data_IF_186511859272
#
_entry.id   IF_186511859272
#
_cell.length_a   1.000
_cell.length_b   1.000
_cell.length_c   1.000
_cell.angle_alpha   90.00
_cell.angle_beta   90.00
_cell.angle_gamma   90.00
#
_symmetry.space_group_name_H-M   'P 1'
#
loop_
_entity.id
_entity.type
_entity.pdbx_description
1 polymer ?
#
# COMPACT_ATOMS: atom_id res chain seq x y z
N UNK A 1 -37.35 0.77 30.67
CA UNK A 1 -37.13 1.12 29.42
C UNK A 1 -36.77 2.89 29.58
N UNK A 2 -35.51 3.69 28.85
CA UNK A 2 -35.17 4.97 29.24
C UNK A 2 -35.29 5.13 27.48
N UNK A 3 -36.10 6.35 27.37
CA UNK A 3 -36.06 6.73 25.84
C UNK A 3 -34.69 7.57 25.71
N UNK A 4 -34.33 7.44 24.30
CA UNK A 4 -32.95 7.91 23.54
C UNK A 4 -32.90 9.27 23.79
N UNK A 5 -34.26 10.41 24.10
CA UNK A 5 -34.39 11.59 24.32
C UNK A 5 -33.92 11.88 25.58
N UNK A 6 -34.14 11.07 26.65
CA UNK A 6 -33.04 11.25 27.60
C UNK A 6 -32.26 11.05 28.49
N UNK A 7 -30.85 10.76 27.25
CA UNK A 7 -29.77 9.88 27.28
C UNK A 7 -29.11 10.87 26.58
N UNK A 8 -29.67 11.46 25.38
CA UNK A 8 -28.72 12.28 23.81
C UNK A 8 -28.33 13.67 24.51
N UNK A 9 -27.55 13.87 23.67
CA UNK A 9 -26.75 15.28 23.86
C UNK A 9 -27.74 15.90 23.08
N UNK A 10 -28.20 17.02 23.49
CA UNK A 10 -29.35 17.96 22.98
C UNK A 10 -28.66 19.13 22.76
N UNK A 11 -29.02 19.77 21.37
CA UNK A 11 -28.03 20.29 20.43
C UNK A 11 -26.49 20.37 20.12
N UNK A 12 -26.52 19.03 19.54
CA UNK A 12 -24.90 18.69 19.32
C UNK A 12 -23.82 19.63 18.67
N UNK A 13 -22.71 19.71 18.69
CA UNK A 13 -22.12 20.21 17.79
C UNK A 13 -22.38 19.83 16.24
N UNK A 14 -22.53 20.64 15.54
CA UNK A 14 -22.78 19.77 13.71
C UNK A 14 -21.65 20.79 13.22
N UNK A 15 -20.99 20.54 12.19
CA UNK A 15 -20.80 21.06 10.39
C UNK A 15 -21.46 20.84 9.37
N UNK A 16 -21.00 21.54 8.65
CA UNK A 16 -21.69 21.51 7.20
C UNK A 16 -21.41 20.20 5.87
N UNK A 17 -21.84 20.32 5.30
CA UNK A 17 -21.40 19.03 4.27
C UNK A 17 -19.89 19.58 3.21
N UNK A 18 -20.20 20.66 3.23
CA UNK A 18 -19.01 21.66 2.50
C UNK A 18 -18.29 22.63 3.48
N UNK A 19 -18.30 21.84 4.88
CA UNK A 19 -16.75 22.90 5.47
C UNK A 19 -15.43 21.84 5.46
N UNK A 20 -14.52 22.61 5.65
CA UNK A 20 -12.94 21.25 5.28
C UNK A 20 -13.05 20.56 6.52
N UNK A 21 -12.01 19.77 6.18
CA UNK A 21 -11.85 18.63 7.37
C UNK A 21 -11.02 19.24 8.67
N UNK A 22 -10.42 20.28 8.60
CA UNK A 22 -9.36 20.96 9.38
C UNK A 22 -10.61 21.59 10.37
N UNK A 23 -11.16 22.27 9.71
CA UNK A 23 -12.50 22.85 10.60
C UNK A 23 -13.52 21.65 11.67
N UNK A 24 -13.81 20.42 10.93
CA UNK A 24 -13.86 19.12 11.62
C UNK A 24 -13.08 19.08 12.63
N UNK A 25 -12.14 19.15 12.14
CA UNK A 25 -11.07 18.71 13.12
C UNK A 25 -10.48 19.55 14.57
N UNK A 26 -10.83 20.87 14.15
CA UNK A 26 -11.26 21.79 15.52
C UNK A 26 -12.16 21.68 16.61
N UNK A 27 -13.56 21.47 15.06
CA UNK A 27 -14.41 21.86 16.52
C UNK A 27 -14.51 20.12 17.45
N UNK A 28 -13.81 19.18 16.81
CA UNK A 28 -13.66 18.02 17.69
C UNK A 28 -12.92 17.80 18.80
N UNK A 29 -11.92 18.90 18.40
CA UNK A 29 -10.62 19.04 19.75
C UNK A 29 -11.14 20.14 20.55
N UNK A 30 -11.93 21.31 20.44
CA UNK A 30 -12.49 22.28 21.51
C UNK A 30 -13.01 21.69 21.90
N UNK A 31 -14.22 20.93 21.58
CA UNK A 31 -15.72 20.26 22.33
C UNK A 31 -15.39 18.93 23.25
N UNK A 32 -13.92 18.27 22.82
CA UNK A 32 -13.51 16.97 23.36
C UNK A 32 -14.43 15.86 23.02
N UNK A 33 -15.02 16.42 21.72
CA UNK A 33 -15.76 14.94 20.98
C UNK A 33 -15.19 14.30 19.51
N UNK A 34 -16.08 13.38 19.20
CA UNK A 34 -15.32 12.35 17.92
C UNK A 34 -15.97 12.10 16.87
N UNK A 35 -17.36 12.55 17.18
CA UNK A 35 -18.56 12.50 16.17
C UNK A 35 -19.31 13.87 16.37
N UNK A 36 -19.47 14.20 14.88
CA UNK A 36 -20.06 15.47 14.87
C UNK A 36 -21.02 14.74 13.62
N UNK A 37 -22.24 15.06 14.09
CA UNK A 37 -23.43 15.60 12.50
C UNK A 37 -22.83 16.28 11.62
N UNK A 38 -23.33 15.56 10.24
CA UNK A 38 -22.99 16.47 9.35
C UNK A 38 -24.45 16.93 8.92
N UNK A 39 -25.06 18.22 8.67
CA UNK A 39 -25.94 18.87 8.14
C UNK A 39 -25.91 19.90 7.57
N UNK A 40 -26.77 19.99 6.87
CA UNK A 40 -27.46 21.23 5.53
C UNK A 40 -29.04 21.35 5.45
N UNK A 41 -29.31 22.33 5.51
CA UNK A 41 -30.46 23.12 5.40
C UNK A 41 -31.32 22.50 7.20
N UNK A 42 -31.04 21.98 8.09
CA UNK A 42 -31.29 21.31 9.19
C UNK A 42 -31.80 20.20 9.17
N UNK A 43 -30.88 19.50 8.24
CA UNK A 43 -31.11 18.26 7.69
C UNK A 43 -29.82 16.99 8.02
N UNK A 44 -29.72 16.49 9.08
CA UNK A 44 -28.68 15.27 8.72
C UNK A 44 -28.34 14.37 7.55
N UNK A 45 -27.35 14.81 7.37
CA UNK A 45 -26.72 14.43 6.10
C UNK A 45 -25.83 12.86 6.23
N UNK A 46 -25.19 12.95 6.99
CA UNK A 46 -24.11 12.10 7.73
C UNK A 46 -23.84 12.21 8.80
N UNK A 47 -22.61 11.68 9.70
CA UNK A 47 -21.87 11.32 10.85
C UNK A 47 -20.61 11.30 10.18
N UNK A 48 -19.29 12.35 11.04
CA UNK A 48 -18.25 12.47 10.31
C UNK A 48 -17.57 11.85 11.89
N UNK A 49 -16.28 11.10 11.67
CA UNK A 49 -15.72 10.54 13.25
C UNK A 49 -14.38 11.15 12.97
N UNK A 50 -13.70 11.38 14.25
CA UNK A 50 -12.04 11.12 14.19
C UNK A 50 -11.44 10.32 13.52
N UNK A 51 -11.94 9.02 12.85
CA UNK A 51 -11.41 7.77 12.76
C UNK A 51 -11.38 8.09 11.47
N UNK A 52 -13.02 8.40 10.61
CA UNK A 52 -12.97 8.69 9.21
C UNK A 52 -11.93 9.91 8.94
N UNK A 53 -11.51 10.95 9.61
CA UNK A 53 -10.64 11.88 9.83
C UNK A 53 -9.52 11.49 9.48
N UNK A 54 -8.38 10.57 10.12
CA UNK A 54 -7.60 9.62 10.15
C UNK A 54 -7.45 8.85 9.09
N UNK A 55 -8.58 8.00 8.28
CA UNK A 55 -8.57 7.51 7.25
C UNK A 55 -8.57 7.99 5.87
N UNK A 56 -9.01 9.85 5.81
CA UNK A 56 -9.20 10.36 5.00
C UNK A 56 -7.44 10.99 4.84
N UNK A 57 -7.09 11.10 6.12
CA UNK A 57 -5.49 11.10 5.81
C UNK A 57 -4.78 9.97 5.66
N UNK A 58 -5.17 9.22 5.49
CA UNK A 58 -4.31 8.09 4.81
C UNK A 58 -4.36 7.93 3.44
N UNK A 59 -3.91 8.87 3.05
CA UNK A 59 -3.33 9.47 1.66
C UNK A 59 -1.69 8.83 1.47
N UNK A 60 -1.26 8.50 2.71
CA UNK A 60 0.41 7.49 2.97
C UNK A 60 0.63 6.79 1.75
N UNK A 61 -0.68 5.90 1.96
CA UNK A 61 -0.33 4.71 0.45
C UNK A 61 -0.21 5.35 -0.59
N UNK A 62 -0.84 6.05 -0.91
CA UNK A 62 -0.87 6.42 -2.66
C UNK A 62 0.57 7.20 -2.54
N UNK A 63 1.09 8.62 -1.66
CA UNK A 63 2.32 9.11 -1.29
C UNK A 63 2.95 8.25 -1.10
N UNK A 64 3.34 6.84 -0.74
CA UNK A 64 4.25 5.98 -0.71
C UNK A 64 4.65 5.44 -2.21
N UNK A 65 3.30 5.36 -2.92
CA UNK A 65 3.45 4.25 -3.93
C UNK A 65 4.02 5.31 -5.16
N UNK A 66 3.57 6.56 -4.90
CA UNK A 66 4.03 7.82 -5.44
C UNK A 66 5.93 8.32 -5.36
N UNK A 67 6.07 7.95 -4.48
CA UNK A 67 7.61 8.09 -4.10
C UNK A 67 8.16 6.83 -4.43
N UNK A 68 8.02 5.79 -4.49
CA UNK A 68 8.60 4.72 -4.97
C UNK A 68 8.64 4.77 -6.35
N UNK A 69 8.03 5.08 -7.22
CA UNK A 69 7.74 5.45 -8.38
C UNK A 69 8.72 6.08 -9.23
N UNK A 70 9.00 7.20 -8.15
CA UNK A 70 10.12 8.41 -8.52
C UNK A 70 11.48 7.84 -8.33
N UNK A 71 11.75 7.42 -7.38
CA UNK A 71 13.20 6.67 -7.04
C UNK A 71 13.91 6.29 -8.15
N UNK A 72 15.32 7.24 -8.25
CA UNK A 72 16.28 6.87 -9.53
C UNK A 72 17.50 6.00 -9.07
N UNK A 73 17.12 5.05 -8.38
CA UNK A 73 18.88 4.53 -7.61
C UNK A 73 17.50 3.09 -6.85
N UNK A 74 18.34 1.47 -6.55
CA UNK A 74 18.01 0.49 -5.92
C UNK A 74 18.28 1.27 -4.12
N UNK A 75 19.29 2.05 -4.20
CA UNK A 75 19.71 2.52 -2.87
C UNK A 75 18.77 3.23 -2.10
N UNK A 76 18.41 4.01 -2.68
CA UNK A 76 17.14 5.23 -2.56
C UNK A 76 15.73 4.53 -2.52
N UNK A 77 15.78 3.44 -3.72
CA UNK A 77 14.37 2.76 -3.05
C UNK A 77 14.35 1.79 -1.89
N UNK A 78 14.93 1.04 -1.47
CA UNK A 78 15.94 0.28 0.03
C UNK A 78 15.39 1.64 0.88
N UNK A 79 15.82 2.80 0.84
CA UNK A 79 15.59 3.69 1.95
C UNK A 79 13.95 3.94 2.15
N UNK A 80 13.18 4.29 0.79
CA UNK A 80 11.80 4.49 0.86
C UNK A 80 10.99 3.51 1.44
N UNK A 81 10.97 2.59 0.97
CA UNK A 81 10.59 1.07 1.97
C UNK A 81 10.48 0.64 3.03
N UNK A 82 11.92 1.36 3.61
CA UNK A 82 11.44 1.53 5.30
C UNK A 82 10.28 2.27 5.90
N UNK A 83 9.56 2.93 5.29
CA UNK A 83 8.70 3.53 5.74
C UNK A 83 7.01 2.57 5.81
N UNK A 84 7.61 1.38 5.30
CA UNK A 84 6.29 0.06 4.80
C UNK A 84 5.88 -0.30 6.81
N UNK A 85 6.79 -0.32 7.58
CA UNK A 85 6.51 -0.80 9.22
C UNK A 85 5.85 0.72 9.71
N UNK A 86 5.61 1.93 9.04
CA UNK A 86 4.98 2.88 9.72
C UNK A 86 3.73 3.58 9.15
N UNK A 87 3.91 2.62 7.45
CA UNK A 87 2.53 2.85 6.95
C UNK A 87 1.16 1.54 7.80
N UNK A 88 1.89 0.47 7.75
CA UNK A 88 1.13 -0.39 8.29
C UNK A 88 0.57 -0.31 9.88
N UNK A 89 1.32 0.80 10.77
CA UNK A 89 1.46 1.05 12.01
C UNK A 89 -0.17 2.20 12.29
N UNK A 90 0.33 3.17 10.87
CA UNK A 90 -0.50 3.82 11.06
C UNK A 90 -2.24 3.01 10.53
N UNK A 91 -2.50 2.61 9.49
CA UNK A 91 -3.46 1.37 9.07
C UNK A 91 -4.01 0.87 10.07
N UNK A 92 -3.10 0.37 11.25
CA UNK A 92 -3.62 -0.73 12.34
C UNK A 92 -4.32 0.67 13.63
N UNK A 93 -3.73 1.36 13.51
CA UNK A 93 -4.21 2.46 14.80
C UNK A 93 -5.52 3.15 13.99
N UNK A 94 -5.32 3.16 12.60
CA UNK A 94 -6.70 3.83 12.02
C UNK A 94 -8.14 3.10 11.83
N UNK A 95 -7.94 1.84 12.52
CA UNK A 95 -8.52 0.12 12.46
C UNK A 95 -8.85 -0.11 11.27
N UNK A 96 -8.15 0.18 10.41
CA UNK A 96 -8.37 -0.58 9.01
C UNK A 96 -8.26 -2.19 9.44
N UNK A 97 -9.49 -2.68 8.38
CA UNK A 97 -9.57 -4.42 8.60
C UNK A 97 -8.41 -4.72 7.30
N UNK A 98 -8.62 -6.23 7.80
CA UNK A 98 -7.12 -7.02 7.83
C UNK A 98 -7.02 -6.74 5.69
N UNK A 99 -8.14 -6.84 5.37
CA UNK A 99 -8.40 -6.78 4.30
C UNK A 99 -8.03 -5.54 2.94
N UNK A 100 -7.90 -4.79 4.00
CA UNK A 100 -7.62 -3.23 3.29
C UNK A 100 -6.09 -3.32 3.58
N UNK A 101 -6.01 -3.50 4.73
CA UNK A 101 -4.35 -3.52 5.27
C UNK A 101 -3.50 -4.76 3.96
N UNK A 102 -3.86 -5.67 3.78
CA UNK A 102 -3.68 -6.70 2.88
C UNK A 102 -3.55 -6.14 1.17
N UNK A 103 -4.68 -5.42 1.15
CA UNK A 103 -4.50 -4.71 -0.50
C UNK A 103 -3.32 -3.68 -0.70
N UNK A 104 -3.59 -2.94 0.28
CA UNK A 104 -2.41 -1.95 0.40
C UNK A 104 -1.08 -2.48 0.43
N UNK A 105 -0.52 -3.52 1.22
CA UNK A 105 0.72 -3.84 1.22
C UNK A 105 0.75 -4.55 0.10
N UNK A 106 0.15 -5.23 -0.72
CA UNK A 106 0.18 -5.72 -2.17
C UNK A 106 0.82 -4.86 -3.04
N UNK A 107 -0.08 -3.19 -3.01
CA UNK A 107 -0.07 -2.41 -3.76
C UNK A 107 1.22 -1.70 -3.88
N UNK A 108 2.11 -1.81 -2.75
CA UNK A 108 3.37 -1.27 -2.58
C UNK A 108 4.51 -2.18 -2.92
N UNK A 109 3.96 -3.54 -2.41
CA UNK A 109 4.86 -4.88 -3.28
C UNK A 109 4.77 -4.25 -4.39
N UNK A 110 3.54 -4.33 -5.15
CA UNK A 110 3.90 -4.34 -6.48
C UNK A 110 4.45 -3.00 -7.32
N UNK A 111 4.44 -1.87 -6.64
CA UNK A 111 4.84 -0.60 -7.19
C UNK A 111 6.88 -0.92 -6.65
N UNK A 112 6.87 -1.74 -5.58
CA UNK A 112 8.82 -1.95 -5.72
C UNK A 112 9.17 -2.35 -6.91
N UNK A 113 8.01 -3.67 -7.21
CA UNK A 113 8.62 -4.68 -8.19
C UNK A 113 8.53 -4.26 -9.27
N UNK A 114 7.76 -3.37 -9.81
CA UNK A 114 7.51 -2.20 -10.90
C UNK A 114 9.01 -1.51 -11.24
N UNK A 115 9.48 -0.98 -9.86
CA UNK A 115 10.34 -0.14 -10.09
C UNK A 115 11.62 -1.14 -10.13
N UNK A 116 11.58 -1.79 -9.38
CA UNK A 116 12.76 -2.62 -9.32
C UNK A 116 13.66 -3.36 -11.00
N UNK A 117 12.21 -3.83 -11.40
CA UNK A 117 12.16 -3.84 -12.79
C UNK A 117 12.95 -2.66 -14.14
N UNK A 118 12.26 -1.54 -13.71
CA UNK A 118 12.67 -0.55 -14.63
C UNK A 118 13.77 0.21 -14.26
N UNK A 119 14.15 -0.17 -12.88
CA UNK A 119 15.83 0.20 -12.54
C UNK A 119 16.93 -0.58 -13.33
N UNK A 120 16.21 -2.39 -12.80
CA UNK A 120 17.33 -2.98 -13.45
C UNK A 120 17.35 -3.02 -14.92
N UNK A 121 16.61 -3.07 -15.46
CA UNK A 121 16.43 -2.62 -16.86
C UNK A 121 17.38 -1.34 -17.79
N UNK A 122 17.43 0.09 -16.63
CA UNK A 122 18.27 0.79 -17.06
C UNK A 122 19.28 0.21 -17.11
N UNK A 123 19.85 -0.49 -16.05
CA UNK A 123 21.43 -0.99 -16.18
C UNK A 123 21.98 -1.93 -16.93
N UNK A 124 21.02 -2.92 -17.24
CA UNK A 124 21.18 -4.20 -18.62
C UNK A 124 20.63 -4.30 -19.58
N UNK A 125 20.01 -2.62 -19.82
CA UNK A 125 19.57 -2.47 -21.20
C UNK A 125 17.91 -3.00 -21.50
N UNK A 126 17.36 -2.95 -22.40
CA UNK A 126 15.93 -3.11 -22.78
C UNK A 126 16.19 -4.94 -23.15
N UNK A 127 15.08 -5.16 -22.35
CA UNK A 127 14.71 -6.48 -22.43
C UNK A 127 14.74 -7.24 -24.21
N UNK A 128 15.41 -8.92 -24.29
CA UNK A 128 15.07 -9.06 -25.66
C UNK A 128 13.71 -9.30 -26.15
N UNK A 129 12.53 -9.73 -25.11
CA UNK A 129 11.91 -10.17 -25.76
C UNK A 129 10.65 -9.72 -24.72
N UNK A 130 9.21 -9.81 -25.00
CA UNK A 130 8.11 -9.77 -23.68
C UNK A 130 8.25 -10.64 -22.80
N UNK A 131 7.82 -10.01 -21.62
CA UNK A 131 8.03 -11.12 -20.41
C UNK A 131 6.74 -10.48 -19.49
N UNK A 132 6.62 -11.21 -19.30
CA UNK A 132 5.57 -10.72 -17.31
C UNK A 132 6.10 -11.30 -16.48
N UNK A 133 5.64 -10.27 -15.19
CA UNK A 133 6.69 -10.74 -13.80
C UNK A 133 4.96 -11.10 -13.19
N UNK A 134 4.82 -12.55 -12.44
CA UNK A 134 3.71 -13.22 -11.80
C UNK A 134 4.35 -12.81 -10.68
N UNK A 135 3.29 -12.82 -9.76
CA UNK A 135 2.89 -12.79 -8.46
C UNK A 135 2.43 -13.82 -7.75
N UNK A 136 2.84 -14.78 -7.32
CA UNK A 136 1.91 -15.89 -6.31
C UNK A 136 1.52 -15.80 -4.93
N UNK A 137 1.44 -16.69 -4.34
CA UNK A 137 0.83 -16.65 -2.61
C UNK A 137 -0.24 -15.57 -2.60
N UNK A 138 0.57 -14.81 -1.39
CA UNK A 138 -0.16 -14.07 -0.59
C UNK A 138 -0.38 -12.19 -1.27
N UNK A 139 0.84 -12.03 -2.33
CA UNK A 139 0.46 -11.43 -2.79
C UNK A 139 -0.15 -11.36 -4.04
N UNK A 140 -0.05 -12.69 -5.07
CA UNK A 140 -1.58 -12.92 -5.57
C UNK A 140 -3.21 -12.93 -5.09
N UNK A 141 -3.03 -13.19 -4.25
CA UNK A 141 -4.40 -13.15 -3.54
C UNK A 141 -4.66 -11.60 -2.80
N UNK A 142 -3.43 -11.18 -2.76
CA UNK A 142 -3.75 -9.56 -2.21
C UNK A 142 -4.48 -9.71 -0.34
N UNK A 143 -3.88 -10.66 -0.29
CA UNK A 143 -3.49 -10.73 1.13
C UNK A 143 -2.73 -10.54 2.10
N UNK A 144 -1.40 -10.06 1.59
CA UNK A 144 -0.10 -9.86 1.91
C UNK A 144 -0.48 -8.93 3.46
N UNK A 145 1.00 -9.69 5.09
CA UNK A 145 0.85 -9.49 5.72
C UNK A 145 2.60 -8.69 5.89
N UNK A 146 2.65 -8.14 7.06
CA UNK A 146 3.82 -7.69 7.17
C UNK A 146 5.02 -8.69 7.22
N UNK A 147 6.90 -8.56 6.58
CA UNK A 147 7.28 -9.41 6.34
C UNK A 147 7.08 -10.67 5.24
N UNK A 148 6.05 -10.55 4.41
CA UNK A 148 5.86 -11.58 3.85
C UNK A 148 7.14 -12.16 2.65
N UNK A 149 7.23 -13.54 2.30
CA UNK A 149 7.89 -13.92 1.45
C UNK A 149 7.53 -13.07 0.56
N UNK A 150 8.54 -13.81 -0.77
CA UNK A 150 8.64 -13.55 -2.11
C UNK A 150 7.99 -15.19 -3.05
N UNK A 151 6.85 -14.52 -3.43
CA UNK A 151 6.65 -15.59 -4.36
C UNK A 151 6.16 -15.13 -5.64
N UNK A 152 7.24 -15.47 -6.39
CA UNK A 152 7.26 -14.94 -7.97
C UNK A 152 7.65 -15.74 -9.28
N UNK A 153 7.41 -15.43 -10.71
CA UNK A 153 7.84 -16.29 -11.69
C UNK A 153 8.60 -14.96 -12.64
N UNK A 154 8.37 -15.38 -13.85
CA UNK A 154 8.62 -14.89 -14.76
C UNK A 154 7.95 -16.07 -16.08
N UNK A 155 7.03 -15.23 -16.64
CA UNK A 155 6.61 -15.47 -17.73
C UNK A 155 6.98 -15.02 -19.24
N UNK A 156 7.74 -15.53 -20.02
CA UNK A 156 8.40 -15.32 -21.00
C UNK A 156 7.92 -15.13 -22.58
N UNK A 157 7.59 -14.66 -23.50
CA UNK A 157 7.31 -14.48 -24.78
C UNK A 157 7.05 -16.01 -25.63
N UNK A 158 8.22 -16.29 -25.80
CA UNK A 158 9.00 -17.96 -26.33
C UNK A 158 10.16 -18.30 -25.20
N UNK A 159 10.68 -19.39 -25.98
CA UNK A 159 11.72 -20.05 -25.18
C UNK A 159 12.43 -19.26 -25.23
N UNK A 160 13.92 -18.94 -24.68
CA UNK A 160 14.63 -18.19 -24.56
C UNK A 160 15.79 -18.55 -25.15
N UNK A 161 16.74 -18.35 -26.23
CA UNK A 161 17.75 -18.22 -26.65
C UNK A 161 18.61 -18.38 -25.46
N UNK A 162 20.56 -18.42 -25.73
CA UNK A 162 21.64 -18.32 -25.00
C UNK A 162 21.62 -16.75 -24.01
N UNK A 163 21.36 -15.37 -24.99
CA UNK A 163 21.43 -14.31 -25.02
C UNK A 163 20.20 -13.50 -24.09
N UNK A 164 18.95 -14.07 -24.17
CA UNK A 164 17.99 -13.67 -23.20
C UNK A 164 17.87 -14.38 -22.32
N UNK A 165 18.55 -15.96 -21.87
CA UNK A 165 17.86 -16.77 -20.61
C UNK A 165 19.52 -16.09 -19.20
N UNK A 166 20.79 -15.60 -20.11
CA UNK A 166 21.48 -14.83 -19.31
C UNK A 166 20.66 -13.56 -19.32
N UNK A 167 19.99 -12.66 -19.66
CA UNK A 167 19.23 -11.35 -19.36
C UNK A 167 18.70 -11.55 -18.32
N UNK A 168 17.66 -12.80 -18.26
CA UNK A 168 16.97 -12.81 -17.67
C UNK A 168 17.14 -13.25 -16.31
N UNK A 169 18.13 -14.26 -16.40
CA UNK A 169 18.72 -14.53 -15.04
C UNK A 169 19.31 -13.69 -14.34
N UNK A 170 19.95 -12.49 -14.67
CA UNK A 170 20.72 -11.24 -13.83
C UNK A 170 19.78 -10.37 -13.94
N UNK A 171 18.53 -10.34 -14.64
CA UNK A 171 17.30 -9.59 -14.19
C UNK A 171 16.51 -9.94 -12.91
N UNK A 172 15.80 -11.34 -12.98
CA UNK A 172 15.09 -11.97 -11.86
C UNK A 172 16.46 -12.08 -10.59
N UNK A 173 17.41 -12.32 -10.52
CA UNK A 173 17.96 -12.59 -9.38
C UNK A 173 18.37 -10.78 -8.91
N UNK A 174 18.49 -9.65 -9.73
CA UNK A 174 18.99 -8.60 -9.16
C UNK A 174 17.52 -7.64 -8.69
N UNK A 175 15.85 -8.17 -9.12
CA UNK A 175 14.89 -8.10 -8.67
C UNK A 175 14.67 -8.43 -7.60
N UNK A 176 15.07 -10.26 -7.47
CA UNK A 176 14.44 -10.64 -5.82
C UNK A 176 15.58 -10.22 -4.86
N UNK A 177 16.77 -9.97 -5.10
CA UNK A 177 17.74 -9.63 -4.34
C UNK A 177 17.49 -8.02 -3.73
N UNK A 178 16.46 -6.82 -5.23
CA UNK A 178 16.21 -5.63 -4.48
C UNK A 178 15.26 -5.83 -3.60
N UNK A 179 14.20 -6.80 -3.91
CA UNK A 179 12.83 -7.13 -3.01
C UNK A 179 13.25 -7.53 -1.19
N UNK A 180 14.47 -8.55 -1.51
CA UNK A 180 14.83 -9.03 -0.26
C UNK A 180 15.25 -8.08 0.70
N UNK A 181 16.37 -6.80 -0.48
CA UNK A 181 16.71 -5.72 0.63
C UNK A 181 15.83 -4.62 0.52
N UNK A 182 14.35 -4.73 0.52
CA UNK A 182 13.07 -3.66 0.86
C UNK A 182 12.55 -4.73 2.16
N UNK A 183 12.71 -5.66 2.28
CA UNK A 183 12.22 -6.44 3.24
C UNK A 183 10.75 -7.73 2.86
N UNK A 184 11.21 -7.66 1.81
CA UNK A 184 10.11 -9.29 1.38
C UNK A 184 11.36 -10.46 1.74
N UNK A 185 11.65 -11.12 2.14
CA UNK A 185 12.41 -12.44 2.71
C UNK A 185 12.42 -13.56 1.48
N UNK A 186 13.66 -14.50 1.07
CA UNK A 186 13.43 -14.90 0.13
C UNK A 186 12.47 -15.86 0.40
N UNK A 187 11.40 -17.03 -0.59
CA UNK A 187 10.36 -17.98 -0.53
C UNK A 187 11.21 -18.96 0.32
N UNK A 188 11.17 -19.39 1.46
CA UNK A 188 11.36 -21.05 1.41
C UNK A 188 11.53 -21.94 0.88
N UNK A 189 10.23 -21.88 -0.01
CA UNK A 189 9.95 -23.22 -0.59
C UNK A 189 10.33 -22.99 -2.48
N UNK A 190 11.15 -21.87 -2.48
CA UNK A 190 12.05 -21.54 -3.80
C UNK A 190 11.20 -20.96 -4.85
N UNK A 191 9.69 -20.53 -4.94
CA UNK A 191 9.07 -20.21 -5.66
C UNK A 191 9.68 -18.48 -6.13
N UNK A 192 10.82 -18.87 -6.60
CA UNK A 192 10.92 -17.37 -7.33
C UNK A 192 11.49 -17.31 -8.47
N UNK A 193 10.99 -16.00 -9.04
CA UNK A 193 11.67 -16.16 -10.90
C UNK A 193 13.41 -16.04 -11.07
N UNK A 194 14.09 -16.16 -10.00
CA UNK A 194 15.44 -16.52 -9.89
C UNK A 194 15.73 -18.15 -10.04
N UNK A 195 14.85 -18.75 -9.82
CA UNK A 195 14.95 -20.28 -9.79
C UNK A 195 14.62 -20.94 -10.67
N UNK A 196 15.28 -21.70 -11.52
CA UNK A 196 15.18 -22.47 -12.83
C UNK A 196 14.21 -23.57 -12.33
N UNK A 197 12.97 -23.44 -12.48
CA UNK A 197 11.81 -24.61 -12.53
C UNK A 197 12.10 -25.60 -13.69
#
# INVERSE_FOLDING_TARGET
>A
EVCVEKVMTKQPQTVASNALVFEAMLLMSEHNIHHLPVVDNQQAKGMVTSTDILRSQSSQPLLLIGEIDRQASIEKLIHVSKQIPVLLQNLISADARAEEIGRVLTSVTDALTRRLIVLNQQLLGKAPMAFCWLAFGSQGRQDQVACSDQDNGLLLAHEPDEFAAAYFDKLTHAVCKGLDQCGYIYCPGDIMAQNPQ
#
